data_IF_943915845302
#
_entry.id   IF_943915845302
#
_cell.length_a   1.000
_cell.length_b   1.000
_cell.length_c   1.000
_cell.angle_alpha   90.00
_cell.angle_beta   90.00
_cell.angle_gamma   90.00
#
_symmetry.space_group_name_H-M   'P 1'
#
loop_
_entity.id
_entity.type
_entity.pdbx_description
1 polymer ?
#
# COMPACT_ATOMS: atom_id res chain seq x y z
N UNK A 1 -40.54 1.83 -34.39
CA UNK A 1 -40.08 0.46 -34.89
C UNK A 1 -40.70 -0.43 -34.22
N UNK A 2 -41.10 -1.66 -34.70
CA UNK A 2 -41.86 -2.31 -34.13
C UNK A 2 -41.79 -3.68 -34.75
N UNK A 3 -41.33 -4.83 -34.02
CA UNK A 3 -40.79 -5.98 -34.37
C UNK A 3 -40.85 -7.12 -33.75
N UNK A 4 -40.85 -8.39 -33.82
CA UNK A 4 -40.06 -9.66 -33.21
C UNK A 4 -38.62 -10.10 -33.67
N UNK A 5 -38.04 -8.89 -32.73
CA UNK A 5 -36.74 -8.85 -33.24
C UNK A 5 -36.28 -7.42 -34.28
N UNK A 6 -35.54 -6.89 -33.75
CA UNK A 6 -35.03 -5.55 -34.38
C UNK A 6 -33.41 -6.05 -34.42
N UNK A 7 -32.81 -5.85 -35.72
CA UNK A 7 -31.25 -6.21 -36.21
C UNK A 7 -31.20 -5.55 -37.32
N UNK A 8 -29.99 -4.68 -37.38
CA UNK A 8 -29.74 -3.89 -38.67
C UNK A 8 -28.34 -4.75 -39.20
N UNK A 9 -28.40 -4.13 -40.45
CA UNK A 9 -27.64 -4.44 -41.25
C UNK A 9 -26.58 -3.22 -41.85
N UNK A 10 -27.20 -2.35 -41.28
CA UNK A 10 -26.53 -0.97 -41.62
C UNK A 10 -26.35 0.36 -40.91
N UNK A 11 -25.96 1.29 -40.71
CA UNK A 11 -26.37 2.38 -40.28
C UNK A 11 -27.80 3.09 -40.38
N UNK A 12 -28.10 3.03 -39.05
CA UNK A 12 -29.73 3.98 -38.71
C UNK A 12 -29.52 5.67 -38.56
N UNK A 13 -29.79 6.71 -39.38
CA UNK A 13 -29.57 7.75 -39.68
C UNK A 13 -30.78 8.40 -39.69
N UNK A 14 -31.21 9.54 -38.00
CA UNK A 14 -32.19 9.65 -37.75
C UNK A 14 -32.44 11.63 -38.76
N UNK A 15 -33.18 11.75 -39.09
CA UNK A 15 -32.88 13.05 -39.95
C UNK A 15 -32.36 14.26 -39.08
N UNK A 16 -31.92 15.22 -38.95
CA UNK A 16 -31.53 16.38 -38.36
C UNK A 16 -32.65 17.21 -37.13
N UNK A 17 -33.04 17.48 -36.47
CA UNK A 17 -34.31 17.68 -35.34
C UNK A 17 -35.21 16.69 -35.26
N UNK A 18 -34.76 15.46 -35.64
CA UNK A 18 -35.87 13.67 -35.82
C UNK A 18 -36.65 14.00 -34.06
N UNK A 19 -38.09 13.58 -34.31
CA UNK A 19 -39.04 13.57 -32.92
C UNK A 19 -38.70 12.55 -32.19
N UNK A 20 -39.24 11.99 -31.36
CA UNK A 20 -38.68 10.42 -30.20
C UNK A 20 -38.97 9.74 -31.39
N UNK A 21 -37.75 8.43 -30.81
CA UNK A 21 -37.34 7.52 -30.91
C UNK A 21 -38.52 6.23 -30.70
N UNK A 22 -39.13 5.67 -30.65
CA UNK A 22 -39.65 4.52 -30.33
C UNK A 22 -38.81 2.68 -31.00
N UNK A 23 -38.25 2.07 -30.25
CA UNK A 23 -37.75 0.85 -30.78
C UNK A 23 -38.45 -0.46 -30.06
N UNK A 24 -39.15 -1.36 -30.82
CA UNK A 24 -40.13 -2.48 -29.88
C UNK A 24 -39.59 -3.59 -30.45
N UNK A 25 -38.90 -4.28 -30.12
CA UNK A 25 -38.24 -5.94 -30.62
C UNK A 25 -39.43 -6.65 -30.02
N UNK A 26 -40.41 -6.58 -28.78
CA UNK A 26 -41.22 -6.97 -28.88
C UNK A 26 -40.50 -8.68 -27.99
N UNK A 27 -40.77 -9.60 -28.16
CA UNK A 27 -40.07 -10.85 -27.70
C UNK A 27 -38.78 -11.36 -28.40
N UNK A 28 -38.09 -10.29 -28.97
CA UNK A 28 -36.84 -10.87 -29.65
C UNK A 28 -35.65 -9.75 -28.97
N UNK A 29 -34.83 -9.65 -29.60
CA UNK A 29 -33.46 -8.96 -28.99
C UNK A 29 -33.78 -7.58 -29.68
N UNK A 30 -33.10 -6.44 -29.60
CA UNK A 30 -32.93 -5.36 -29.86
C UNK A 30 -31.40 -4.98 -29.97
N UNK A 31 -30.97 -5.11 -31.65
CA UNK A 31 -29.40 -5.12 -32.04
C UNK A 31 -29.35 -4.15 -32.70
N UNK A 32 -28.82 -2.81 -32.06
CA UNK A 32 -28.35 -1.59 -33.32
C UNK A 32 -27.08 -1.55 -32.81
N UNK A 33 -26.21 -2.02 -32.91
CA UNK A 33 -24.65 -2.06 -32.72
C UNK A 33 -23.52 -1.00 -33.69
N UNK A 34 -24.24 -0.80 -34.86
CA UNK A 34 -23.00 -0.11 -35.55
C UNK A 34 -22.72 1.38 -35.49
N UNK A 35 -21.57 1.85 -35.36
CA UNK A 35 -21.15 2.75 -34.64
C UNK A 35 -21.38 4.26 -35.88
N UNK A 36 -22.21 4.14 -36.60
CA UNK A 36 -22.90 5.40 -37.67
C UNK A 36 -24.44 5.49 -37.39
N UNK A 37 -24.86 4.35 -36.58
CA UNK A 37 -25.94 5.16 -36.37
C UNK A 37 -26.53 6.56 -35.45
N UNK A 38 -27.17 7.16 -35.75
CA UNK A 38 -27.08 8.85 -35.32
C UNK A 38 -29.01 8.83 -34.90
N UNK A 39 -29.30 8.45 -33.79
CA UNK A 39 -30.15 9.16 -33.22
C UNK A 39 -30.70 10.43 -32.98
N UNK A 40 -30.86 11.28 -33.45
CA UNK A 40 -30.88 12.89 -33.19
C UNK A 40 -31.97 13.27 -31.38
N UNK A 41 -33.02 12.63 -31.86
CA UNK A 41 -34.22 12.87 -30.35
C UNK A 41 -34.20 11.75 -29.86
N UNK A 42 -34.48 11.59 -28.20
CA UNK A 42 -34.96 10.83 -27.38
C UNK A 42 -35.26 9.74 -28.02
N UNK A 43 -34.82 8.64 -27.58
CA UNK A 43 -35.17 7.05 -27.52
C UNK A 43 -35.62 6.12 -26.47
N UNK A 44 -37.00 5.56 -26.87
CA UNK A 44 -37.50 4.36 -25.95
C UNK A 44 -37.39 3.08 -26.78
N UNK A 45 -36.80 2.00 -25.73
CA UNK A 45 -36.45 1.10 -26.43
C UNK A 45 -36.80 -0.62 -25.62
N UNK A 46 -37.68 -0.91 -26.43
CA UNK A 46 -37.84 -2.55 -25.82
C UNK A 46 -37.22 -4.15 -26.41
N UNK A 47 -37.20 -4.86 -25.40
CA UNK A 47 -36.41 -6.45 -26.13
C UNK A 47 -36.10 -6.92 -25.75
N UNK A 48 -36.05 -8.43 -25.30
CA UNK A 48 -35.22 -9.00 -24.56
C UNK A 48 -33.65 -9.17 -24.18
N UNK A 49 -32.51 -8.19 -25.09
CA UNK A 49 -31.16 -8.14 -24.61
C UNK A 49 -31.69 -6.54 -26.06
N UNK A 50 -31.31 -5.15 -25.10
CA UNK A 50 -31.69 -4.11 -25.61
C UNK A 50 -30.04 -3.60 -25.82
N UNK A 51 -29.03 -3.31 -27.06
CA UNK A 51 -28.04 -3.22 -27.35
C UNK A 51 -28.10 -1.95 -28.72
N UNK A 52 -27.41 -1.09 -28.38
CA UNK A 52 -27.81 0.14 -29.07
C UNK A 52 -26.24 1.02 -29.12
N UNK A 53 -25.93 1.32 -30.02
CA UNK A 53 -24.42 2.47 -30.59
C UNK A 53 -25.39 3.26 -30.84
N UNK A 54 -24.53 4.32 -30.78
CA UNK A 54 -25.11 5.68 -31.27
C UNK A 54 -23.86 6.43 -31.64
N UNK A 55 -23.60 7.46 -32.70
CA UNK A 55 -22.41 7.36 -33.15
C UNK A 55 -22.05 9.31 -32.51
N UNK A 56 -23.33 9.67 -31.93
CA UNK A 56 -23.59 11.33 -31.25
C UNK A 56 -23.98 10.60 -29.81
N UNK A 57 -25.32 11.84 -29.38
CA UNK A 57 -25.56 11.70 -28.43
C UNK A 57 -26.82 10.55 -28.25
N UNK A 58 -26.54 9.87 -27.17
CA UNK A 58 -27.64 8.46 -26.83
C UNK A 58 -28.45 9.62 -25.64
N UNK A 59 -30.09 9.76 -26.10
CA UNK A 59 -30.90 10.20 -24.67
C UNK A 59 -31.55 9.40 -24.47
N UNK A 60 -31.32 8.45 -23.79
CA UNK A 60 -32.19 7.52 -23.30
C UNK A 60 -33.92 7.56 -22.18
N UNK A 61 -34.74 8.02 -22.80
CA UNK A 61 -35.51 8.42 -21.68
C UNK A 61 -36.64 6.59 -21.13
N UNK A 62 -36.43 5.91 -21.76
CA UNK A 62 -36.93 4.57 -21.09
C UNK A 62 -36.49 3.21 -21.94
N UNK A 63 -36.27 2.41 -20.94
CA UNK A 63 -36.03 1.22 -22.03
C UNK A 63 -36.39 0.09 -21.09
N UNK A 64 -36.82 -1.31 -21.59
CA UNK A 64 -37.27 -2.55 -21.21
C UNK A 64 -36.34 -3.55 -21.72
N UNK A 65 -35.45 -4.58 -20.60
CA UNK A 65 -34.67 -6.03 -21.02
C UNK A 65 -35.80 -6.75 -19.96
N UNK A 66 -35.59 -8.20 -21.05
CA UNK A 66 -36.06 -8.94 -19.97
C UNK A 66 -34.57 -9.52 -19.14
N UNK A 67 -34.65 -9.63 -18.08
CA UNK A 67 -34.11 -10.56 -16.97
C UNK A 67 -32.79 -11.29 -17.30
N UNK A 68 -31.65 -11.74 -17.12
CA UNK A 68 -30.65 -12.47 -17.71
C UNK A 68 -30.40 -11.99 -19.42
N UNK A 69 -30.59 -10.98 -19.74
CA UNK A 69 -30.92 -10.25 -21.14
C UNK A 69 -28.98 -9.30 -20.98
N UNK A 70 -28.26 -9.27 -21.98
CA UNK A 70 -27.21 -8.18 -21.85
C UNK A 70 -27.79 -6.85 -22.23
N UNK A 71 -27.49 -5.79 -21.27
CA UNK A 71 -28.12 -4.29 -22.03
C UNK A 71 -26.54 -3.88 -22.31
N UNK A 72 -26.41 -3.00 -23.42
CA UNK A 72 -25.47 -2.19 -23.95
C UNK A 72 -25.62 -1.03 -24.50
N UNK A 73 -25.73 0.38 -23.81
CA UNK A 73 -25.74 1.99 -24.29
C UNK A 73 -24.24 1.95 -24.39
N UNK A 74 -24.45 2.58 -25.80
CA UNK A 74 -22.81 3.56 -26.43
C UNK A 74 -23.20 4.57 -27.14
N UNK A 75 -22.44 5.48 -26.32
CA UNK A 75 -23.05 6.88 -27.01
C UNK A 75 -21.81 7.29 -27.68
N UNK A 76 -21.06 7.89 -28.96
CA UNK A 76 -19.77 8.77 -29.49
C UNK A 76 -19.79 10.10 -28.39
N UNK A 77 -20.93 10.49 -28.46
CA UNK A 77 -21.09 11.71 -27.41
C UNK A 77 -21.70 11.36 -25.81
N UNK A 78 -22.35 12.20 -25.67
CA UNK A 78 -23.70 11.96 -24.00
C UNK A 78 -23.91 10.86 -24.11
N UNK A 79 -24.27 10.02 -23.40
CA UNK A 79 -24.73 8.99 -22.81
C UNK A 79 -25.87 9.75 -21.92
N UNK A 80 -27.21 9.94 -21.91
CA UNK A 80 -27.82 10.51 -20.95
C UNK A 80 -28.89 9.77 -20.76
N UNK A 81 -29.17 9.16 -19.41
CA UNK A 81 -30.37 8.46 -18.78
C UNK A 81 -31.35 8.86 -18.18
N UNK A 82 -32.76 8.96 -18.35
CA UNK A 82 -33.60 10.22 -17.96
C UNK A 82 -33.71 9.38 -16.48
N UNK A 83 -33.91 10.45 -15.23
CA UNK A 83 -34.11 10.08 -14.19
C UNK A 83 -35.02 8.90 -13.62
N UNK A 84 -36.16 8.67 -14.84
CA UNK A 84 -37.21 7.64 -14.81
C UNK A 84 -36.61 6.52 -14.83
N UNK A 85 -35.14 6.42 -15.21
CA UNK A 85 -34.31 4.87 -15.22
C UNK A 85 -33.71 4.73 -13.94
N UNK A 86 -34.83 4.56 -12.80
CA UNK A 86 -34.15 4.09 -11.81
C UNK A 86 -33.26 2.91 -11.19
N UNK A 87 -33.30 2.17 -11.93
CA UNK A 87 -32.45 0.88 -11.48
C UNK A 87 -32.51 0.46 -13.43
N UNK A 88 -31.40 -0.50 -13.85
CA UNK A 88 -31.08 -1.48 -14.71
C UNK A 88 -30.78 -2.26 -14.18
N UNK A 89 -31.16 -3.92 -14.21
CA UNK A 89 -30.97 -4.89 -13.48
C UNK A 89 -30.65 -5.97 -14.83
N UNK A 90 -29.98 -6.57 -14.99
CA UNK A 90 -29.24 -7.33 -16.19
C UNK A 90 -29.21 -9.25 -15.58
N UNK A 91 -29.64 -9.37 -14.36
CA UNK A 91 -29.54 -10.37 -13.73
C UNK A 91 -27.99 -10.94 -13.90
N UNK A 92 -28.68 -12.37 -14.71
CA UNK A 92 -27.14 -12.79 -14.90
C UNK A 92 -26.74 -12.36 -16.49
N UNK A 93 -27.41 -11.26 -17.14
CA UNK A 93 -26.55 -10.73 -18.19
C UNK A 93 -25.68 -9.97 -17.60
N UNK A 94 -25.20 -9.57 -19.20
CA UNK A 94 -23.89 -8.03 -18.50
C UNK A 94 -24.65 -6.80 -19.22
N UNK A 95 -24.15 -5.75 -18.32
CA UNK A 95 -24.28 -4.43 -18.45
C UNK A 95 -23.06 -3.76 -18.68
N UNK A 96 -23.18 -3.04 -20.16
CA UNK A 96 -22.68 -2.37 -20.64
C UNK A 96 -23.20 -0.31 -20.87
N UNK A 97 -22.74 0.37 -20.08
CA UNK A 97 -22.95 2.10 -20.38
C UNK A 97 -21.33 2.77 -20.70
N UNK A 98 -21.36 3.55 -22.06
CA UNK A 98 -20.45 3.62 -22.59
C UNK A 98 -20.89 5.43 -23.16
N UNK A 99 -20.40 6.80 -22.59
CA UNK A 99 -20.50 7.41 -23.22
C UNK A 99 -18.99 7.82 -23.23
N UNK A 100 -18.99 8.41 -25.14
CA UNK A 100 -17.88 9.30 -25.37
C UNK A 100 -17.39 10.76 -24.95
N UNK A 101 -18.10 11.33 -24.03
CA UNK A 101 -18.28 12.26 -22.96
C UNK A 101 -18.31 11.96 -21.30
N UNK A 102 -18.50 12.86 -20.32
CA UNK A 102 -18.64 12.06 -19.21
C UNK A 102 -19.97 11.24 -18.72
N UNK A 103 -20.29 10.40 -18.18
CA UNK A 103 -21.00 9.49 -17.60
C UNK A 103 -21.46 9.45 -16.26
N UNK A 104 -22.78 10.00 -16.16
CA UNK A 104 -23.07 9.94 -14.21
C UNK A 104 -24.24 9.13 -14.09
N UNK A 105 -24.35 8.22 -13.34
CA UNK A 105 -24.96 6.93 -13.26
C UNK A 105 -26.39 7.30 -12.58
N UNK A 106 -27.45 7.49 -12.86
CA UNK A 106 -29.05 8.25 -12.40
C UNK A 106 -29.48 6.71 -11.72
N UNK A 107 -29.09 5.53 -11.90
CA UNK A 107 -30.27 5.01 -10.37
C UNK A 107 -29.47 3.91 -10.70
N UNK A 108 -29.47 2.82 -9.89
CA UNK A 108 -28.95 1.40 -9.43
C UNK A 108 -28.00 0.56 -10.45
N UNK A 109 -27.25 0.19 -10.52
CA UNK A 109 -26.70 -0.96 -11.67
C UNK A 109 -26.38 -2.38 -11.37
N UNK A 110 -26.92 -3.25 -11.84
CA UNK A 110 -26.54 -4.50 -11.42
C UNK A 110 -26.48 -5.55 -12.81
N UNK A 111 -25.35 -6.47 -12.81
CA UNK A 111 -25.66 -7.76 -14.28
C UNK A 111 -24.06 -8.73 -13.80
N UNK A 112 -24.32 -9.07 -14.45
CA UNK A 112 -22.86 -10.19 -14.29
C UNK A 112 -21.57 -9.79 -14.26
N UNK A 113 -21.22 -9.06 -15.51
CA UNK A 113 -20.30 -8.17 -15.83
C UNK A 113 -20.88 -6.83 -15.62
N UNK A 114 -20.04 -5.92 -14.85
CA UNK A 114 -20.60 -4.02 -15.23
C UNK A 114 -19.61 -3.57 -16.03
N UNK A 115 -19.72 -2.93 -17.10
CA UNK A 115 -18.91 -1.82 -17.75
C UNK A 115 -19.27 -0.27 -17.80
N UNK A 116 -18.51 0.19 -17.41
CA UNK A 116 -18.87 2.08 -17.59
C UNK A 116 -17.89 2.93 -17.68
N UNK A 117 -18.30 3.26 -18.68
CA UNK A 117 -16.93 4.11 -19.51
C UNK A 117 -17.56 5.51 -19.61
N UNK A 118 -16.69 6.58 -19.16
CA UNK A 118 -17.05 7.98 -19.40
C UNK A 118 -15.92 8.81 -19.98
N UNK A 119 -15.82 9.19 -21.36
CA UNK A 119 -14.48 8.95 -21.83
C UNK A 119 -14.00 10.57 -20.96
N UNK A 120 -14.31 11.64 -20.24
CA UNK A 120 -14.08 12.65 -19.92
C UNK A 120 -14.40 12.89 -18.48
N UNK A 121 -14.76 11.63 -18.01
CA UNK A 121 -15.06 11.57 -16.33
C UNK A 121 -16.07 10.43 -16.41
N UNK A 122 -15.85 9.84 -15.09
CA UNK A 122 -17.36 8.66 -14.54
C UNK A 122 -17.41 9.42 -12.96
N UNK A 123 -18.64 9.67 -13.14
CA UNK A 123 -19.53 9.93 -11.55
C UNK A 123 -20.52 8.65 -10.96
N UNK A 124 -20.02 7.86 -9.97
CA UNK A 124 -20.59 7.50 -9.78
C UNK A 124 -21.61 7.89 -8.32
N UNK A 125 -23.31 7.51 -8.36
CA UNK A 125 -24.03 8.77 -7.70
C UNK A 125 -25.24 7.22 -6.95
N UNK A 126 -25.06 6.38 -7.55
CA UNK A 126 -25.86 4.55 -7.30
C UNK A 126 -24.90 3.74 -6.59
N UNK A 127 -25.69 2.75 -6.19
CA UNK A 127 -25.29 1.03 -6.37
C UNK A 127 -24.62 0.53 -7.59
N UNK A 128 -23.77 -0.25 -7.40
CA UNK A 128 -23.30 -0.68 -8.53
C UNK A 128 -22.88 -2.29 -7.99
N UNK A 129 -23.22 -3.32 -8.40
CA UNK A 129 -23.47 -4.60 -8.48
C UNK A 129 -23.33 -5.17 -9.56
N UNK A 130 -21.85 -5.82 -9.75
CA UNK A 130 -21.16 -6.53 -10.54
C UNK A 130 -21.03 -7.96 -9.97
N UNK A 131 -22.01 -9.15 -10.32
CA UNK A 131 -21.17 -10.70 -9.98
C UNK A 131 -20.18 -11.10 -10.31
N UNK A 132 -19.48 -10.82 -11.23
CA UNK A 132 -18.51 -11.25 -11.99
C UNK A 132 -17.59 -9.70 -12.27
N UNK A 133 -16.64 -9.48 -13.24
CA UNK A 133 -16.08 -8.11 -13.15
C UNK A 133 -16.78 -6.66 -13.24
N UNK A 134 -16.08 -5.90 -12.49
CA UNK A 134 -16.52 -4.41 -12.68
C UNK A 134 -15.46 -4.08 -13.50
N UNK A 135 -16.16 -3.36 -14.30
CA UNK A 135 -15.07 -2.37 -15.22
C UNK A 135 -15.24 -0.72 -15.32
N UNK A 136 -14.54 -0.10 -14.57
CA UNK A 136 -14.74 1.47 -14.43
C UNK A 136 -13.42 2.31 -15.01
N UNK A 137 -14.02 3.19 -16.04
CA UNK A 137 -13.01 3.59 -17.17
C UNK A 137 -13.34 5.10 -17.42
N UNK A 138 -12.37 6.18 -17.83
CA UNK A 138 -12.29 7.53 -17.75
C UNK A 138 -11.13 7.44 -18.56
N UNK A 139 -10.40 8.75 -19.56
CA UNK A 139 -9.84 8.57 -20.63
C UNK A 139 -9.03 9.68 -19.56
N UNK A 140 -9.96 10.83 -19.49
CA UNK A 140 -9.23 12.28 -18.67
C UNK A 140 -9.96 12.52 -17.82
N UNK A 141 -11.34 12.68 -17.04
CA UNK A 141 -11.72 12.66 -15.89
C UNK A 141 -11.75 12.34 -14.70
N UNK A 142 -10.92 11.14 -14.66
CA UNK A 142 -11.05 10.55 -13.48
C UNK A 142 -12.38 9.46 -13.01
N UNK A 143 -12.47 8.98 -12.27
CA UNK A 143 -14.08 8.28 -11.79
C UNK A 143 -14.31 8.91 -9.96
N UNK A 144 -15.07 9.61 -9.83
CA UNK A 144 -15.43 9.96 -8.74
C UNK A 144 -17.01 8.87 -8.23
N UNK A 145 -16.69 8.49 -7.26
CA UNK A 145 -17.92 8.45 -6.06
C UNK A 145 -18.17 9.35 -5.37
N UNK A 146 -19.55 9.78 -5.50
CA UNK A 146 -20.78 10.35 -4.81
C UNK A 146 -21.61 9.64 -4.22
N UNK A 147 -22.00 9.02 -4.24
CA UNK A 147 -22.99 8.38 -3.77
C UNK A 147 -22.83 6.71 -4.02
N UNK A 148 -23.94 5.81 -3.48
CA UNK A 148 -23.93 4.51 -3.19
C UNK A 148 -22.81 3.65 -2.99
N UNK A 149 -22.82 2.21 -3.03
CA UNK A 149 -21.62 1.35 -2.44
C UNK A 149 -21.67 0.73 -4.22
N UNK A 150 -20.19 0.01 -4.08
CA UNK A 150 -20.19 -1.20 -4.73
C UNK A 150 -19.55 -2.46 -4.49
N UNK A 151 -20.69 -2.99 -4.96
CA UNK A 151 -20.33 -4.84 -4.58
C UNK A 151 -19.89 -5.44 -6.14
N UNK A 152 -18.40 -5.66 -5.97
CA UNK A 152 -17.83 -6.64 -7.26
C UNK A 152 -17.78 -7.79 -7.12
N UNK A 153 -18.10 -9.08 -7.25
CA UNK A 153 -18.16 -10.46 -6.62
C UNK A 153 -16.62 -10.68 -7.32
N UNK A 154 -15.72 -10.39 -8.34
CA UNK A 154 -14.57 -10.95 -8.89
C UNK A 154 -13.86 -9.57 -8.96
N UNK A 155 -12.61 -10.07 -10.13
CA UNK A 155 -11.54 -8.53 -10.53
C UNK A 155 -12.16 -7.29 -10.71
N UNK A 156 -11.82 -6.03 -10.45
CA UNK A 156 -11.86 -4.84 -10.56
C UNK A 156 -11.13 -4.21 -11.43
N UNK A 157 -11.19 -3.74 -13.01
CA UNK A 157 -10.61 -2.47 -13.56
C UNK A 157 -11.34 -1.33 -13.47
N UNK A 158 -10.40 -0.15 -12.36
CA UNK A 158 -10.41 0.59 -11.99
C UNK A 158 -9.55 1.72 -13.07
N UNK A 159 -10.25 2.50 -14.29
CA UNK A 159 -9.12 3.14 -14.82
C UNK A 159 -9.45 4.30 -14.77
N UNK A 160 -9.02 5.68 -14.17
CA UNK A 160 -9.10 7.08 -14.23
C UNK A 160 -8.41 7.74 -15.37
N UNK A 161 -7.75 7.11 -16.09
CA UNK A 161 -6.94 7.37 -17.24
C UNK A 161 -6.16 8.46 -16.61
N UNK A 162 -6.05 10.14 -17.09
CA UNK A 162 -5.15 11.11 -16.47
C UNK A 162 -5.51 11.40 -15.50
N UNK A 163 -6.86 11.30 -14.78
CA UNK A 163 -7.71 12.08 -13.56
C UNK A 163 -7.73 10.72 -12.45
N UNK A 164 -8.49 11.49 -11.17
CA UNK A 164 -8.24 10.70 -10.65
C UNK A 164 -9.32 9.89 -9.89
N UNK A 165 -8.87 8.70 -9.40
CA UNK A 165 -9.85 7.40 -8.61
C UNK A 165 -10.18 8.11 -7.37
N UNK A 166 -11.86 7.78 -6.99
CA UNK A 166 -12.04 8.24 -5.74
C UNK A 166 -12.98 7.68 -5.40
N UNK A 167 -13.27 5.78 -4.84
CA UNK A 167 -14.13 5.12 -4.27
C UNK A 167 -13.79 4.75 -2.72
N UNK A 168 -14.60 6.24 -2.24
CA UNK A 168 -14.10 6.20 -0.53
C UNK A 168 -15.33 6.00 0.05
N UNK A 169 -16.53 5.46 -0.61
CA UNK A 169 -17.84 4.26 0.47
C UNK A 169 -17.41 3.33 1.53
N UNK A 170 -17.29 3.74 2.71
CA UNK A 170 -16.79 2.37 3.42
C UNK A 170 -17.77 1.04 3.21
N UNK A 171 -19.00 1.21 2.43
CA UNK A 171 -19.58 0.14 2.26
C UNK A 171 -19.60 -0.58 0.78
N UNK A 172 -18.41 -0.36 0.11
CA UNK A 172 -17.54 -0.92 -1.23
C UNK A 172 -17.13 -1.92 -0.35
N UNK A 173 -17.58 -3.04 -1.66
CA UNK A 173 -16.81 -4.54 -1.42
C UNK A 173 -16.07 -5.02 -2.46
N UNK A 174 -15.22 -4.84 -2.49
CA UNK A 174 -14.79 -5.66 -3.60
C UNK A 174 -13.72 -7.08 -3.47
N UNK A 175 -14.66 -8.21 -4.17
CA UNK A 175 -14.51 -9.59 -3.66
C UNK A 175 -13.13 -10.21 -4.55
N UNK A 176 -13.08 -9.52 -5.15
CA UNK A 176 -11.69 -9.93 -6.07
C UNK A 176 -10.33 -8.67 -6.08
N UNK A 177 -8.88 -9.09 -6.62
CA UNK A 177 -8.39 -7.97 -7.01
C UNK A 177 -8.53 -7.00 -7.59
N UNK A 178 -8.48 -5.13 -7.28
CA UNK A 178 -8.60 -4.17 -7.99
C UNK A 178 -7.30 -3.83 -8.50
N UNK A 179 -7.27 -3.81 -9.97
CA UNK A 179 -6.07 -3.26 -10.64
C UNK A 179 -6.85 -1.61 -10.45
N UNK A 180 -6.26 -0.62 -10.11
CA UNK A 180 -6.29 0.71 -9.97
C UNK A 180 -5.10 1.29 -10.82
N UNK A 181 -5.74 2.59 -11.84
CA UNK A 181 -5.00 3.31 -12.16
C UNK A 181 -5.37 4.71 -12.55
N UNK A 182 -4.65 5.97 -12.48
CA UNK A 182 -5.02 6.76 -12.34
C UNK A 182 -4.01 8.26 -11.73
N UNK A 183 -4.31 9.57 -12.18
CA UNK A 183 -3.59 10.33 -11.63
C UNK A 183 -3.52 10.36 -10.12
N UNK A 184 -4.25 10.33 -8.91
CA UNK A 184 -4.53 9.86 -7.54
C UNK A 184 -5.57 9.11 -7.43
N UNK A 185 -5.18 7.94 -6.41
CA UNK A 185 -6.19 6.54 -5.85
C UNK A 185 -7.09 6.73 -4.50
N UNK A 186 -7.64 6.61 -4.51
CA UNK A 186 -8.55 6.46 -2.85
C UNK A 186 -9.51 5.41 -3.40
N UNK A 187 -9.25 4.05 -2.40
CA UNK A 187 -10.05 2.97 -2.47
C UNK A 187 -10.55 2.82 -1.09
N UNK A 188 -11.88 2.83 -0.93
CA UNK A 188 -11.62 2.26 0.53
C UNK A 188 -12.71 0.87 0.40
N UNK A 189 -12.35 0.03 1.28
CA UNK A 189 -13.32 -1.34 1.06
C UNK A 189 -13.45 -1.68 2.57
N UNK A 190 -14.63 -2.54 2.94
CA UNK A 190 -15.61 -2.65 3.34
C UNK A 190 -14.65 -4.03 4.30
N UNK A 191 -13.87 -4.63 3.70
CA UNK A 191 -13.21 -6.33 3.43
C UNK A 191 -12.34 -6.19 3.45
N UNK A 192 -11.81 -7.40 3.26
CA UNK A 192 -10.23 -7.29 2.68
C UNK A 192 -9.84 -6.56 1.34
N UNK A 193 -8.93 -6.03 1.42
CA UNK A 193 -8.79 -5.14 -0.12
C UNK A 193 -7.47 -5.76 -1.07
N UNK A 194 -7.48 -6.11 -1.97
CA UNK A 194 -6.55 -6.60 -2.53
C UNK A 194 -6.29 -5.46 -3.70
N UNK A 195 -5.05 -4.88 -3.63
CA UNK A 195 -4.89 -3.95 -4.95
C UNK A 195 -3.42 -3.60 -5.60
N UNK A 196 -3.86 -3.62 -6.70
CA UNK A 196 -2.81 -3.54 -8.05
C UNK A 196 -2.86 -2.32 -8.41
N UNK A 197 -1.65 -1.21 -8.01
CA UNK A 197 -1.68 0.21 -8.47
C UNK A 197 -0.87 0.36 -9.55
N UNK A 198 -1.24 1.76 -10.21
CA UNK A 198 -0.33 2.53 -11.19
C UNK A 198 -0.71 3.70 -11.51
N UNK A 199 -0.32 4.51 -10.59
CA UNK A 199 -0.30 6.19 -10.17
C UNK A 199 0.37 7.05 -10.32
N UNK A 200 0.81 7.98 -10.87
CA UNK A 200 2.05 9.14 -10.38
C UNK A 200 1.77 10.38 -8.80
N UNK A 201 0.72 9.70 -8.74
CA UNK A 201 0.23 10.89 -7.16
C UNK A 201 0.38 9.96 -6.06
N UNK A 202 -0.81 9.96 -5.19
CA UNK A 202 -1.07 9.78 -4.16
C UNK A 202 -1.70 8.56 -4.13
N UNK A 203 -1.47 7.83 -3.23
CA UNK A 203 -2.36 6.19 -3.79
C UNK A 203 -3.04 5.95 -1.77
N UNK A 204 -4.24 6.41 -1.48
CA UNK A 204 -4.71 6.03 0.02
C UNK A 204 -5.92 4.76 -0.08
N UNK A 205 -5.50 3.86 0.90
CA UNK A 205 -5.98 2.78 0.49
C UNK A 205 -6.45 2.22 1.58
N UNK A 206 -7.67 2.00 2.54
CA UNK A 206 -8.51 1.79 3.78
C UNK A 206 -9.17 0.37 3.48
N UNK A 207 -8.82 -0.17 4.33
CA UNK A 207 -9.38 -1.97 4.44
C UNK A 207 -10.16 -2.32 5.52
N UNK A 208 -11.35 -2.53 5.81
CA UNK A 208 -11.76 -3.19 6.75
C UNK A 208 -11.34 -4.27 7.24
N UNK A 209 -11.09 -5.12 6.66
CA UNK A 209 -10.18 -6.26 6.69
C UNK A 209 -8.39 -5.80 6.27
N UNK A 210 -7.80 -7.45 5.93
CA UNK A 210 -6.69 -7.19 5.20
C UNK A 210 -6.47 -6.84 4.00
N UNK A 211 -5.45 -5.93 3.77
CA UNK A 211 -4.79 -4.79 2.69
C UNK A 211 -3.56 -5.50 2.36
N UNK A 212 -3.69 -6.32 0.83
CA UNK A 212 -2.80 -6.59 0.03
C UNK A 212 -2.59 -5.42 -0.63
N UNK A 213 -1.40 -5.02 -1.21
CA UNK A 213 -1.12 -3.89 -2.19
C UNK A 213 -0.01 -4.21 -2.98
N UNK A 214 0.23 -4.03 -4.37
CA UNK A 214 1.29 -3.91 -5.20
C UNK A 214 1.59 -2.49 -5.78
N UNK A 215 2.50 -2.18 -7.20
CA UNK A 215 2.69 -1.58 -8.11
C UNK A 215 3.21 -0.30 -7.64
N UNK A 216 2.51 0.82 -8.56
CA UNK A 216 3.44 2.06 -8.05
C UNK A 216 2.53 3.28 -8.01
N UNK A 217 2.77 4.32 -7.12
CA UNK A 217 2.59 5.48 -6.37
C UNK A 217 3.64 6.22 -5.61
N UNK A 218 3.43 7.95 -5.81
CA UNK A 218 3.98 8.86 -5.25
C UNK A 218 4.01 8.31 -3.73
N UNK A 219 2.91 8.90 -3.06
CA UNK A 219 3.10 8.62 -1.79
C UNK A 219 2.06 7.77 -1.63
N UNK A 220 1.92 6.76 -0.52
CA UNK A 220 1.50 5.41 -0.68
C UNK A 220 0.93 5.95 1.17
N UNK A 221 -0.46 5.74 1.31
CA UNK A 221 -1.31 5.67 2.88
C UNK A 221 -1.74 4.30 2.75
N UNK A 222 -1.82 3.40 3.47
CA UNK A 222 -2.56 2.34 3.83
C UNK A 222 -3.19 2.78 6.03
N UNK A 223 -4.15 1.88 5.47
CA UNK A 223 -5.08 1.85 7.13
C UNK A 223 -5.87 0.26 6.70
N UNK A 224 -5.66 -0.10 7.78
CA UNK A 224 -6.01 -1.93 7.18
C UNK A 224 -5.86 -3.12 8.86
N UNK A 225 -6.64 -3.62 8.90
CA UNK A 225 -6.50 -4.78 9.71
C UNK A 225 -5.11 -5.68 10.06
N UNK A 226 -4.57 -5.65 8.61
CA UNK A 226 -3.22 -6.12 8.67
C UNK A 226 -2.59 -5.56 7.22
N UNK A 227 -1.49 -5.34 6.78
CA UNK A 227 -1.26 -4.64 5.60
C UNK A 227 0.11 -5.74 5.29
N UNK A 228 0.34 -6.44 3.98
CA UNK A 228 0.88 -7.21 2.82
C UNK A 228 1.49 -6.56 1.81
N UNK A 229 2.85 -6.45 1.48
CA UNK A 229 3.33 -5.39 0.69
C UNK A 229 3.45 -6.61 -0.52
N UNK A 230 3.24 -6.76 -1.97
CA UNK A 230 3.88 -6.97 -3.00
C UNK A 230 5.00 -6.37 -3.33
N UNK A 231 5.61 -6.62 -4.40
CA UNK A 231 6.05 -5.52 -5.37
C UNK A 231 5.67 -4.44 -5.38
N UNK A 232 6.65 -3.12 -4.79
CA UNK A 232 5.81 -2.16 -4.21
C UNK A 232 7.25 -0.64 -4.36
N UNK A 233 6.49 0.08 -5.38
CA UNK A 233 7.07 1.22 -5.61
C UNK A 233 6.26 2.57 -4.94
N UNK A 234 6.91 3.38 -4.05
CA UNK A 234 6.38 4.43 -3.18
C UNK A 234 7.73 5.41 -3.73
N UNK A 235 7.60 6.36 -4.89
CA UNK A 235 8.28 7.72 -5.38
C UNK A 235 8.46 8.83 -4.50
N UNK A 236 7.44 8.76 -3.12
CA UNK A 236 7.65 9.55 -2.15
C UNK A 236 7.34 8.73 -0.68
N UNK A 237 6.71 9.24 0.24
CA UNK A 237 6.89 8.74 2.04
C UNK A 237 5.44 7.47 1.49
N UNK A 238 5.92 6.91 2.50
CA UNK A 238 5.28 5.47 2.75
C UNK A 238 4.73 5.93 4.29
N UNK A 239 3.16 5.79 4.33
CA UNK A 239 2.53 5.77 5.45
C UNK A 239 1.59 5.05 5.98
N UNK A 240 2.24 3.88 6.70
CA UNK A 240 1.17 2.49 7.44
C UNK A 240 0.86 2.24 8.56
N UNK A 241 -0.31 2.36 8.73
CA UNK A 241 -1.25 2.16 9.93
C UNK A 241 -1.74 0.92 9.84
N UNK A 242 -1.38 -0.22 10.41
CA UNK A 242 -2.36 -1.97 10.49
C UNK A 242 -2.65 -2.03 12.09
N UNK A 243 -3.61 -2.54 12.45
CA UNK A 243 -3.83 -3.27 13.67
C UNK A 243 -3.50 -4.94 13.86
N UNK A 244 -3.04 -4.78 12.93
CA UNK A 244 -2.39 -6.50 12.67
C UNK A 244 -0.63 -5.99 11.95
N UNK A 245 -0.47 -7.60 11.98
CA UNK A 245 1.00 -7.50 11.25
C UNK A 245 1.09 -6.83 10.21
N UNK A 246 2.16 -6.17 9.53
CA UNK A 246 2.55 -5.39 8.60
C UNK A 246 3.78 -6.52 8.38
N UNK A 247 3.82 -6.69 6.25
CA UNK A 247 4.68 -8.07 6.13
C UNK A 247 4.67 -7.63 4.56
N UNK A 248 5.28 -8.68 4.05
CA UNK A 248 5.89 -8.52 2.58
C UNK A 248 6.06 -9.79 1.95
N UNK A 249 5.62 -9.73 0.35
CA UNK A 249 5.49 -11.27 -0.21
C UNK A 249 6.43 -10.33 -1.52
N UNK A 250 6.69 -9.56 -1.92
CA UNK A 250 7.71 -8.97 -2.81
C UNK A 250 8.85 -7.69 -2.28
N UNK A 251 9.39 -6.64 -3.04
CA UNK A 251 10.36 -6.07 -2.63
C UNK A 251 9.65 -5.11 -2.34
N UNK A 252 10.40 -4.03 -1.49
CA UNK A 252 9.33 -2.80 -1.34
C UNK A 252 10.98 -1.49 -1.60
N UNK A 253 10.53 -0.35 -2.63
CA UNK A 253 11.27 0.62 -2.89
C UNK A 253 10.40 1.72 -2.13
N UNK A 254 11.16 2.24 -1.24
CA UNK A 254 10.46 3.86 -1.11
C UNK A 254 11.69 4.65 -1.28
N UNK A 255 11.60 6.37 -2.04
CA UNK A 255 12.39 6.71 -1.93
C UNK A 255 12.36 8.38 -0.71
N UNK A 256 11.15 8.39 0.01
CA UNK A 256 10.55 9.20 0.66
C UNK A 256 10.95 8.32 2.18
N UNK A 257 10.39 9.02 2.97
CA UNK A 257 10.66 8.81 4.39
C UNK A 257 9.49 7.14 4.68
N UNK A 258 9.82 6.28 5.42
CA UNK A 258 8.80 5.35 5.47
C UNK A 258 8.15 5.34 7.35
N UNK A 259 6.71 5.70 7.44
CA UNK A 259 6.63 5.02 8.91
C UNK A 259 5.49 3.69 9.07
N UNK A 260 5.88 2.94 9.80
CA UNK A 260 5.24 1.59 9.96
C UNK A 260 4.67 1.52 10.88
N UNK A 261 3.54 1.63 11.35
CA UNK A 261 2.85 1.11 12.79
C UNK A 261 2.49 0.31 12.69
N UNK A 262 2.52 -0.61 13.40
CA UNK A 262 1.54 -2.08 13.72
C UNK A 262 0.90 -2.59 14.78
N UNK A 263 0.57 -1.62 15.88
CA UNK A 263 0.07 -1.56 16.61
C UNK A 263 0.59 -2.74 18.17
N UNK A 264 0.15 -3.80 18.35
CA UNK A 264 1.08 -4.85 19.36
C UNK A 264 1.50 -5.20 18.51
N UNK A 265 1.38 -5.89 16.79
CA UNK A 265 1.56 -6.62 15.95
C UNK A 265 3.15 -6.90 15.72
N UNK A 266 3.90 -7.47 14.78
CA UNK A 266 4.67 -7.83 14.36
C UNK A 266 4.67 -6.39 12.75
N UNK A 267 6.52 -6.48 12.41
CA UNK A 267 6.50 -5.43 11.16
C UNK A 267 7.44 -6.89 10.87
N UNK A 268 7.36 -7.73 9.61
CA UNK A 268 8.39 -8.45 8.57
C UNK A 268 8.58 -7.99 7.63
N UNK A 269 10.10 -6.98 6.80
CA UNK A 269 10.01 -6.61 5.95
C UNK A 269 11.56 -7.22 5.47
N UNK A 270 11.55 -8.53 5.66
CA UNK A 270 13.02 -8.93 5.67
C UNK A 270 13.37 -9.25 3.88
N UNK A 271 13.02 -9.01 2.91
CA UNK A 271 13.25 -9.27 1.53
C UNK A 271 14.85 -8.26 1.28
N UNK A 272 15.91 -9.18 0.69
CA UNK A 272 17.23 -8.67 0.66
C UNK A 272 17.26 -7.60 -0.82
N UNK A 273 15.68 -7.91 -1.37
CA UNK A 273 15.70 -6.55 -2.30
C UNK A 273 14.99 -5.25 -2.03
N UNK A 274 14.81 -5.18 -0.82
CA UNK A 274 14.07 -4.15 -0.29
C UNK A 274 15.13 -2.83 -0.29
N UNK A 275 14.70 -1.68 -0.52
CA UNK A 275 15.28 -0.38 -1.10
C UNK A 275 14.47 0.70 -0.27
N UNK A 276 14.95 1.12 0.79
CA UNK A 276 14.32 2.41 1.63
C UNK A 276 15.83 3.76 1.77
N UNK A 277 15.59 5.02 1.00
CA UNK A 277 16.65 6.01 0.43
C UNK A 277 16.46 6.65 1.64
N UNK A 278 14.95 6.76 2.33
CA UNK A 278 14.60 7.70 3.16
C UNK A 278 14.88 7.00 4.56
N UNK A 279 14.27 8.21 5.54
CA UNK A 279 14.51 7.28 6.99
C UNK A 279 13.31 6.53 7.27
N UNK A 280 13.42 5.59 8.10
CA UNK A 280 12.40 4.02 8.22
C UNK A 280 11.98 4.53 9.51
N UNK A 281 11.15 4.58 10.11
CA UNK A 281 10.16 5.09 11.44
C UNK A 281 9.54 3.81 11.82
N UNK A 282 9.50 2.85 12.68
CA UNK A 282 9.25 1.66 13.33
C UNK A 282 8.11 2.05 14.41
N UNK A 283 7.37 1.22 14.54
CA UNK A 283 5.99 1.16 15.84
C UNK A 283 5.93 0.11 15.86
N UNK A 284 6.05 -0.44 17.11
CA UNK A 284 5.20 -1.90 17.37
C UNK A 284 4.88 -1.82 19.27
N UNK A 285 4.07 -1.89 19.91
CA UNK A 285 4.16 -1.95 20.87
C UNK A 285 3.90 -3.22 21.90
N UNK A 286 3.89 -4.32 21.33
CA UNK A 286 3.68 -5.43 21.63
C UNK A 286 4.63 -6.51 22.32
N UNK A 287 4.41 -7.44 22.14
CA UNK A 287 5.72 -8.69 22.34
C UNK A 287 6.09 -9.43 21.18
N UNK A 288 5.55 -9.05 19.83
CA UNK A 288 6.02 -9.17 18.72
C UNK A 288 7.28 -8.94 17.95
N UNK A 289 7.81 -9.69 16.80
CA UNK A 289 9.16 -9.04 16.51
C UNK A 289 9.03 -8.10 15.57
N UNK A 290 10.07 -7.22 15.30
CA UNK A 290 9.94 -6.46 14.34
C UNK A 290 11.25 -6.67 13.22
N UNK A 291 11.18 -7.39 12.21
CA UNK A 291 12.61 -7.37 11.19
C UNK A 291 12.34 -6.42 10.10
N UNK A 292 13.65 -5.60 9.92
CA UNK A 292 13.96 -5.14 8.40
C UNK A 292 14.89 -5.30 7.89
N UNK A 293 15.41 -5.27 6.59
CA UNK A 293 16.04 -5.46 5.80
C UNK A 293 16.65 -4.40 4.77
N UNK A 294 17.32 -4.05 4.17
CA UNK A 294 16.97 -3.22 2.80
C UNK A 294 18.55 -3.62 2.30
N UNK A 295 18.77 -3.37 1.21
CA UNK A 295 19.45 -3.62 0.08
C UNK A 295 20.82 -2.80 0.03
N UNK A 296 20.69 -1.54 0.22
CA UNK A 296 21.64 -0.62 0.59
C UNK A 296 22.13 0.16 2.14
N UNK A 297 22.52 1.17 2.23
CA UNK A 297 22.17 2.09 3.36
C UNK A 297 21.37 2.35 4.00
N UNK A 298 20.58 1.37 5.37
CA UNK A 298 19.60 2.05 5.84
C UNK A 298 19.47 3.65 6.88
N UNK A 299 18.41 4.31 6.88
CA UNK A 299 18.63 5.19 7.79
C UNK A 299 17.42 5.03 8.44
N UNK A 300 17.53 4.68 9.97
CA UNK A 300 16.51 4.86 10.84
C UNK A 300 15.84 6.03 11.36
N UNK A 301 14.76 6.38 11.38
CA UNK A 301 14.00 7.14 12.17
C UNK A 301 13.51 6.48 13.47
N UNK A 302 12.56 7.26 13.87
CA UNK A 302 11.84 7.03 15.71
C UNK A 302 11.60 5.47 15.06
N UNK A 303 12.01 4.64 16.38
CA UNK A 303 11.91 3.37 16.07
C UNK A 303 11.59 3.10 17.81
N UNK A 304 10.03 2.60 18.15
CA UNK A 304 9.54 2.47 19.32
C UNK A 304 8.86 1.48 19.03
N UNK A 305 9.76 -0.18 19.71
CA UNK A 305 9.19 -1.21 19.89
C UNK A 305 9.42 -1.63 20.91
N UNK A 306 8.02 -2.67 21.39
CA UNK A 306 7.87 -3.48 22.54
C UNK A 306 8.98 -4.51 23.29
N UNK A 307 8.24 -5.60 23.51
CA UNK A 307 9.16 -6.75 24.40
C UNK A 307 9.94 -7.44 23.50
N UNK A 308 9.19 -7.80 21.82
CA UNK A 308 9.66 -8.62 20.70
C UNK A 308 11.23 -8.63 20.84
N UNK A 309 11.87 -8.99 19.95
CA UNK A 309 12.93 -8.64 19.54
C UNK A 309 13.02 -7.54 18.29
N UNK A 310 14.11 -6.75 18.43
CA UNK A 310 14.22 -6.12 17.17
C UNK A 310 15.35 -6.42 15.77
N UNK A 311 15.53 -6.74 15.06
CA UNK A 311 16.56 -7.23 13.57
C UNK A 311 16.77 -5.93 12.78
N UNK A 312 17.33 -5.52 12.87
CA UNK A 312 17.73 -4.46 11.47
C UNK A 312 19.16 -5.18 10.69
N UNK A 313 18.91 -5.42 9.35
CA UNK A 313 19.71 -5.76 8.41
C UNK A 313 20.02 -4.82 7.20
N UNK A 314 21.59 -4.38 6.81
CA UNK A 314 21.56 -3.58 5.16
C UNK A 314 23.14 -4.03 5.33
N UNK A 315 23.63 -2.68 4.10
CA UNK A 315 25.00 -2.31 3.90
C UNK A 315 25.98 -1.09 4.68
N UNK A 316 24.87 -0.95 5.89
CA UNK A 316 25.05 0.19 6.71
C UNK A 316 23.79 0.33 7.06
N UNK A 317 24.24 1.23 8.71
CA UNK A 317 23.08 1.70 9.33
C UNK A 317 23.28 2.73 10.21
N UNK A 318 22.37 3.98 10.22
CA UNK A 318 22.37 4.98 10.68
C UNK A 318 21.21 5.51 11.33
N UNK A 319 21.02 6.61 12.00
CA UNK A 319 20.65 7.63 12.55
C UNK A 319 19.91 8.61 11.55
N UNK A 320 18.51 9.05 11.68
CA UNK A 320 18.45 10.11 11.19
C UNK A 320 18.20 11.59 12.59
N UNK A 321 18.76 12.65 12.05
CA UNK A 321 19.12 13.46 12.84
C UNK A 321 17.95 13.71 14.07
N UNK A 322 18.30 13.30 15.57
CA UNK A 322 17.30 13.58 16.59
C UNK A 322 16.34 11.96 16.61
N UNK A 323 16.35 11.12 15.67
CA UNK A 323 15.76 9.87 16.32
C UNK A 323 16.15 8.69 16.94
N UNK A 324 15.42 8.46 17.54
CA UNK A 324 15.94 7.49 18.98
C UNK A 324 15.47 5.96 18.54
N UNK A 325 15.82 5.18 19.02
CA UNK A 325 15.29 3.81 19.25
C UNK A 325 14.96 3.26 20.83
N UNK A 326 14.16 3.16 21.13
CA UNK A 326 13.48 2.88 22.45
C UNK A 326 12.71 1.41 22.21
N UNK A 327 13.23 0.57 23.32
CA UNK A 327 12.36 -0.53 23.66
C UNK A 327 11.96 -0.57 24.73
N UNK A 328 11.27 -1.37 25.05
CA UNK A 328 9.95 -1.26 26.43
C UNK A 328 10.75 -2.38 27.12
N UNK A 329 10.21 -2.08 28.45
CA UNK A 329 11.51 -2.99 29.38
C UNK A 329 11.16 -4.19 29.44
N UNK A 330 12.20 -5.01 29.69
CA UNK A 330 12.83 -6.20 29.10
C UNK A 330 12.26 -6.71 27.88
N UNK A 331 12.54 -5.73 26.96
CA UNK A 331 12.63 -6.42 25.33
C UNK A 331 13.75 -7.94 25.37
N UNK A 332 13.32 -8.32 24.13
CA UNK A 332 14.22 -9.43 23.46
C UNK A 332 15.29 -8.56 22.76
N UNK A 333 16.40 -9.33 22.55
CA UNK A 333 17.65 -8.63 21.53
C UNK A 333 17.44 -8.14 20.99
N UNK A 334 17.90 -6.84 20.44
CA UNK A 334 17.76 -6.16 19.52
C UNK A 334 19.43 -6.67 18.42
N UNK A 335 19.13 -6.77 17.07
CA UNK A 335 20.45 -7.08 16.37
C UNK A 335 20.46 -6.35 15.66
N UNK A 336 21.78 -5.61 14.83
CA UNK A 336 21.85 -5.07 13.80
C UNK A 336 23.00 -5.34 13.05
N UNK A 337 22.86 -5.70 11.73
CA UNK A 337 24.19 -6.49 10.93
C UNK A 337 23.90 -5.22 9.99
N UNK A 338 25.15 -4.36 10.10
CA UNK A 338 25.42 -3.82 8.35
C UNK A 338 26.02 -4.14 7.60
N UNK A 339 26.56 -5.03 7.91
CA UNK A 339 27.25 -5.76 6.90
C UNK A 339 28.75 -5.40 7.29
N UNK A 340 29.25 -5.03 5.83
CA UNK A 340 31.23 -4.61 6.07
C UNK A 340 30.96 -2.79 5.91
N UNK A 341 29.21 -2.11 6.56
CA UNK A 341 29.33 -0.42 6.41
C UNK A 341 29.34 -0.44 7.91
N UNK A 342 29.43 0.82 7.76
CA UNK A 342 28.92 1.75 9.20
C UNK A 342 27.85 1.67 9.80
N UNK A 343 27.82 1.25 10.96
CA UNK A 343 26.91 1.06 12.25
C UNK A 343 27.06 2.47 12.91
N UNK A 344 26.23 3.01 13.06
CA UNK A 344 25.94 4.38 13.91
C UNK A 344 24.80 4.69 14.77
N UNK A 345 24.45 4.71 16.14
CA UNK A 345 23.36 4.42 16.83
C UNK A 345 24.28 5.02 17.87
N UNK A 346 24.45 6.52 17.76
CA UNK A 346 24.75 7.66 18.49
C UNK A 346 23.82 8.26 19.74
N UNK A 347 22.69 8.23 18.97
CA UNK A 347 21.60 8.99 19.85
C UNK A 347 21.55 8.99 21.08
N UNK A 348 21.66 9.98 22.08
CA UNK A 348 22.01 9.48 23.60
C UNK A 348 20.91 9.60 24.21
N UNK A 349 19.49 9.23 23.33
CA UNK A 349 18.28 9.31 23.46
C UNK A 349 17.50 7.83 23.24
N UNK A 350 18.63 6.83 22.58
CA UNK A 350 18.39 5.55 22.51
C UNK A 350 18.28 5.41 23.35
N UNK A 351 17.41 4.06 24.13
CA UNK A 351 17.35 3.52 25.05
C UNK A 351 16.98 1.50 25.11
N UNK A 352 17.80 1.22 24.86
CA UNK A 352 18.39 -0.82 24.61
C UNK A 352 17.98 -1.53 26.36
N UNK A 353 16.33 -1.80 26.55
CA UNK A 353 16.39 -2.47 27.42
C UNK A 353 16.65 -3.89 27.54
N UNK A 354 16.78 -4.28 26.10
CA UNK A 354 17.46 -5.80 25.71
C UNK A 354 18.92 -5.66 25.76
N UNK A 355 19.45 -7.22 25.24
CA UNK A 355 21.24 -7.30 24.51
C UNK A 355 20.92 -6.74 23.26
N UNK A 356 22.32 -6.08 23.11
CA UNK A 356 22.17 -5.63 22.02
C UNK A 356 23.64 -6.27 21.16
N UNK A 357 22.89 -7.56 19.87
CA UNK A 357 24.59 -7.56 19.12
C UNK A 357 24.35 -6.96 17.80
N UNK A 358 25.89 -7.06 17.66
CA UNK A 358 26.20 -5.91 16.63
C UNK A 358 27.28 -6.49 15.24
N UNK A 359 26.56 -6.57 14.74
CA UNK A 359 27.55 -7.10 13.22
C UNK A 359 28.14 -6.04 12.55
N UNK A 360 28.99 -5.42 11.94
CA UNK A 360 29.15 -4.47 10.99
C UNK A 360 30.86 -3.71 10.96
N UNK A 361 31.11 -2.66 10.37
CA UNK A 361 32.58 -2.42 10.18
C UNK A 361 32.89 -1.27 11.22
N UNK A 362 33.13 0.15 11.06
CA UNK A 362 33.01 1.01 11.94
C UNK A 362 31.70 1.34 12.78
N UNK A 363 31.79 0.90 14.17
CA UNK A 363 30.42 0.63 14.90
C UNK A 363 30.58 1.83 15.99
N UNK A 364 29.55 2.52 16.39
CA UNK A 364 28.90 3.48 17.39
C UNK A 364 27.63 3.22 18.16
N UNK A 365 27.78 2.71 19.38
CA UNK A 365 26.56 2.81 19.83
C UNK A 365 26.80 3.14 21.31
N UNK A 366 25.46 4.57 21.34
CA UNK A 366 25.10 5.28 22.58
C UNK A 366 23.41 4.72 23.38
N UNK A 367 23.64 4.68 24.41
CA UNK A 367 22.53 4.31 25.27
C UNK A 367 22.14 5.35 26.52
N UNK A 368 21.22 5.48 26.87
CA UNK A 368 20.59 6.47 27.61
C UNK A 368 20.87 5.92 29.37
N UNK A 369 20.78 4.82 29.48
CA UNK A 369 21.01 3.67 30.71
C UNK A 369 21.76 2.89 30.43
N UNK A 370 21.57 1.76 31.19
CA UNK A 370 22.79 0.50 30.88
C UNK A 370 22.98 -0.29 29.41
N UNK A 371 23.57 -0.45 29.17
CA UNK A 371 23.66 -0.96 27.38
C UNK A 371 24.50 -2.24 28.42
N UNK A 372 23.71 -3.14 27.83
CA UNK A 372 23.94 -4.90 27.40
C UNK A 372 23.96 -5.09 26.15
N UNK A 373 25.65 -5.71 25.71
CA UNK A 373 25.81 -5.89 24.23
C UNK A 373 26.38 -7.10 24.49
N UNK A 374 25.57 -7.76 23.33
CA UNK A 374 25.67 -9.59 23.44
C UNK A 374 26.58 -10.08 22.63
N UNK A 375 26.50 -9.89 21.39
CA UNK A 375 27.83 -10.67 20.14
C UNK A 375 27.67 -9.79 19.44
N UNK A 376 29.55 -9.60 19.33
CA UNK A 376 30.05 -8.86 18.60
C UNK A 376 31.03 -9.76 17.56
N UNK A 377 30.84 -8.41 16.59
CA UNK A 377 31.76 -8.64 15.44
C UNK A 377 31.82 -7.99 14.57
N UNK A 378 32.37 -6.58 15.38
CA UNK A 378 32.62 -5.45 14.33
C UNK A 378 34.00 -5.00 14.13
N UNK A 379 34.21 -3.82 13.30
CA UNK A 379 35.43 -3.02 12.92
C UNK A 379 36.01 -2.34 14.22
N UNK A 380 36.37 -1.27 14.44
CA UNK A 380 36.09 -0.31 15.71
C UNK A 380 34.92 -0.29 16.15
N UNK A 381 34.69 -0.06 17.83
CA UNK A 381 33.81 -0.63 18.09
C UNK A 381 33.79 1.34 19.30
N UNK A 382 33.03 2.16 19.68
CA UNK A 382 32.61 3.11 20.22
C UNK A 382 31.44 2.85 20.92
N UNK A 383 31.41 2.46 22.03
CA UNK A 383 30.19 2.14 23.39
C UNK A 383 30.29 3.04 24.32
N UNK A 384 29.07 3.86 24.42
CA UNK A 384 28.66 4.73 25.51
C UNK A 384 27.85 4.62 26.05
N UNK A 385 27.35 4.48 27.26
CA UNK A 385 26.21 4.14 28.14
C UNK A 385 26.10 5.05 29.36
N UNK A 386 25.21 5.52 29.83
CA UNK A 386 25.20 5.97 31.33
C UNK A 386 24.98 5.89 32.50
N UNK A 387 24.59 4.33 32.02
CA UNK A 387 24.48 3.30 33.43
C UNK A 387 25.71 2.31 33.31
N UNK A 388 25.81 1.77 33.53
CA UNK A 388 26.77 0.08 33.55
C UNK A 388 26.56 -0.28 32.20
N UNK A 389 27.81 -0.96 32.00
CA UNK A 389 28.07 -1.13 30.02
C UNK A 389 28.96 -2.35 30.20
N UNK A 390 27.90 -3.46 29.95
CA UNK A 390 27.98 -5.09 29.79
C UNK A 390 28.89 -5.11 28.47
N UNK A 391 30.09 -5.25 27.87
CA UNK A 391 30.36 -5.24 26.33
C UNK A 391 30.39 -6.30 25.69
N UNK A 392 29.32 -7.85 26.55
CA UNK A 392 29.07 -8.77 25.15
C UNK A 392 29.92 -9.79 25.52
N UNK A 393 30.44 -10.28 24.11
CA UNK A 393 31.18 -10.72 23.75
C UNK A 393 31.45 -11.26 22.26
N UNK A 394 32.71 -11.22 21.94
CA UNK A 394 33.24 -11.62 20.18
C UNK A 394 34.30 -10.69 20.04
N UNK A 395 34.16 -10.38 18.60
CA UNK A 395 35.48 -9.84 18.27
C UNK A 395 35.67 -8.04 17.95
N UNK A 396 36.15 -7.46 18.27
CA UNK A 396 36.40 -5.67 17.41
C UNK A 396 37.91 -6.08 17.09
N UNK A 397 37.67 -6.06 15.50
CA UNK A 397 38.65 -6.10 14.45
C UNK A 397 39.37 -5.06 14.28
N UNK A 398 38.98 -3.77 15.15
CA UNK A 398 39.80 -2.15 15.36
C UNK A 398 39.78 -2.00 16.87
N UNK A 399 40.00 -0.53 16.96
CA UNK A 399 39.78 -0.43 18.12
C UNK A 399 38.80 0.11 18.63
N UNK A 400 38.96 -0.27 19.94
CA UNK A 400 37.73 -0.31 21.08
C UNK A 400 37.21 0.53 22.16
N UNK A 401 36.40 1.43 21.65
CA UNK A 401 36.61 2.46 22.67
C UNK A 401 35.34 2.43 24.00
N UNK A 402 34.73 2.09 24.90
CA UNK A 402 33.92 2.03 25.81
C UNK A 402 34.03 3.06 27.16
N UNK A 403 32.61 3.47 27.27
CA UNK A 403 32.56 5.09 28.06
C UNK A 403 31.23 4.36 28.95
N UNK A 404 30.97 3.94 30.52
CA UNK A 404 30.24 3.73 31.11
C UNK A 404 29.64 5.39 31.89
N UNK A 405 29.97 6.26 32.02
CA UNK A 405 30.04 7.50 32.92
C UNK A 405 29.66 7.12 34.23
N UNK A 406 30.55 6.39 34.88
CA UNK A 406 30.22 6.32 36.24
C UNK A 406 29.69 4.94 36.45
N UNK A 407 29.30 4.20 35.44
CA UNK A 407 28.81 2.57 35.55
C UNK A 407 29.87 2.00 35.86
N UNK A 408 29.71 0.38 36.39
CA UNK A 408 30.85 -0.56 35.92
C UNK A 408 30.70 -0.94 34.60
N UNK A 409 31.86 -1.12 34.00
CA UNK A 409 32.13 -1.87 33.08
C UNK A 409 32.27 -3.31 32.79
N UNK A 410 31.90 -3.88 32.84
CA UNK A 410 31.83 -5.82 32.26
C UNK A 410 31.74 -6.14 31.34
N UNK A 411 31.75 -7.48 31.09
CA UNK A 411 31.56 -8.62 29.64
C UNK A 411 30.92 -9.74 30.27
N UNK A 412 30.47 -10.24 29.01
CA UNK A 412 29.78 -11.88 29.20
C UNK A 412 30.39 -13.35 28.72
N UNK A 413 31.08 -12.88 27.85
CA UNK A 413 31.64 -13.61 27.57
C UNK A 413 33.58 -13.27 27.18
N UNK A 414 34.27 -14.00 26.72
CA UNK A 414 35.90 -13.90 25.76
C UNK A 414 35.37 -12.74 24.86
N UNK A 415 36.17 -11.49 24.98
CA UNK A 415 36.86 -10.48 23.97
C UNK A 415 37.68 -10.70 23.31
N UNK A 416 37.97 -10.28 22.15
CA UNK A 416 39.04 -10.05 21.15
C UNK A 416 38.99 -8.96 20.69
N UNK A 417 40.12 -7.96 20.96
CA UNK A 417 40.54 -6.61 20.00
C UNK A 417 41.66 -6.81 19.49
N UNK A 418 41.79 -6.23 18.42
CA UNK A 418 42.66 -6.04 17.47
C UNK A 418 43.76 -4.87 17.43
N UNK A 419 43.01 -3.54 17.71
CA UNK A 419 42.94 -2.52 17.91
C UNK A 419 43.66 -2.27 19.47
N UNK A 420 43.38 -0.75 19.50
CA UNK A 420 43.79 -0.09 21.14
C UNK A 420 42.38 -0.20 21.77
N UNK A 421 42.57 -0.47 22.89
CA UNK A 421 41.33 -0.52 24.12
C UNK A 421 41.70 0.49 24.95
N UNK A 422 40.57 1.36 24.64
CA UNK A 422 40.40 2.45 25.72
C UNK A 422 38.80 2.38 26.63
N UNK A 423 39.13 2.43 28.01
CA UNK A 423 37.98 1.27 28.55
C UNK A 423 37.80 2.60 30.07
N UNK A 424 37.04 3.47 29.68
CA UNK A 424 36.38 4.57 30.84
C UNK A 424 35.45 4.19 31.72
N UNK A 425 35.54 4.00 32.80
CA UNK A 425 34.43 3.30 33.98
C UNK A 425 34.01 4.62 34.66
N UNK A 426 35.08 5.72 34.60
CA UNK A 426 34.69 6.79 35.41
C UNK A 426 34.94 6.63 36.83
N UNK A 427 34.32 6.69 37.84
CA UNK A 427 33.81 5.69 39.17
C UNK A 427 33.94 4.26 39.44
N UNK A 428 33.37 3.90 38.38
CA UNK A 428 33.32 2.52 37.90
C UNK A 428 33.74 1.64 38.33
N UNK A 429 33.58 -0.10 38.29
CA UNK A 429 34.73 -0.79 38.39
C UNK A 429 34.92 -1.53 36.91
N UNK A 430 36.09 -1.89 36.57
CA UNK A 430 36.08 -2.62 35.32
C UNK A 430 36.80 -3.73 35.43
N UNK A 431 35.72 -5.13 35.07
CA UNK A 431 35.54 -6.16 35.40
C UNK A 431 35.78 -6.78 34.24
N UNK A 432 36.79 -7.48 33.74
CA UNK A 432 37.34 -7.81 32.27
C UNK A 432 38.21 -9.07 32.55
N UNK A 433 37.49 -10.13 33.59
CA UNK A 433 38.14 -11.51 33.87
C UNK A 433 37.70 -13.23 33.18
N UNK A 434 37.27 -12.69 32.07
CA UNK A 434 37.59 -13.96 31.07
C UNK A 434 38.92 -14.22 31.11
N UNK A 435 39.19 -15.69 31.24
CA UNK A 435 40.63 -16.08 30.69
C UNK A 435 41.13 -16.04 28.96
N UNK A 436 39.75 -16.36 28.06
CA UNK A 436 39.85 -16.33 26.96
C UNK A 436 39.53 -14.75 26.53
N UNK A 437 40.17 -13.55 26.78
CA UNK A 437 40.26 -12.54 26.54
C UNK A 437 41.57 -12.30 25.82
N UNK A 438 41.34 -11.58 25.18
CA UNK A 438 42.76 -11.47 23.40
C UNK A 438 42.84 -9.84 23.34
N UNK A 439 43.71 -8.76 24.21
CA UNK A 439 44.00 -8.05 23.88
C UNK A 439 44.74 -7.66 23.21
N UNK A 440 45.17 -7.75 21.73
CA UNK A 440 46.73 -7.68 21.42
C UNK A 440 47.28 -6.28 20.86
N UNK A 441 46.46 -5.29 21.13
CA UNK A 441 46.79 -3.77 21.22
C UNK A 441 47.00 -3.37 22.58
N UNK A 442 47.03 -1.81 22.85
CA UNK A 442 47.21 -1.11 23.97
C UNK A 442 46.05 -0.55 24.62
N UNK A 443 46.12 -0.76 25.81
CA UNK A 443 44.71 -1.55 26.97
C UNK A 443 45.44 0.39 27.82
N UNK A 444 44.03 0.80 27.68
CA UNK A 444 44.22 2.33 28.41
C UNK A 444 42.65 2.04 29.21
N UNK A 445 42.78 2.21 30.61
CA UNK A 445 41.74 2.25 31.80
C UNK A 445 41.29 3.75 32.39
#
# INVERSE_FOLDING_TARGET
LTATGISQTGAIVQAAGGGAVTLDAGAGDLTLTNAGNDFTGPVTASGQAVRITDATALDMVGFTSALNKDVSLVAGGQLTLAPTITAIDTGSGNLTLSSGTSLMTQGSLSGNNVSLTGASGLTLNNDITAAGTLTLASSTGGISQIGGNILAGSTSSVAGGAGAVSLTSVGNDFGGTVTASGGSITLTDANALTAALTTGGNAILTAGGNLAVSGSSNNLTTNAAATSFGTTTVGGNLSTTAAGAISQTGALSVTGTSSLAAGANAITLANAGNDFTGAVGLSNSGANNVSIRDANGLILGNVNVGTGTLGVQAVGITQAAGATIVQSAAAGAASFNSGGGVLTLANTGNDFTGAVNLAGGATQITDTNALTLGTLATGALTATSTGALNLGSGTVTGNLAATSNNGAIGQTGALAVTGSSTINAGSGAITLTNSGNDFTGAVSL
#
